data_IF_644258125883
#
_entry.id   IF_644258125883
#
_cell.length_a   1.000
_cell.length_b   1.000
_cell.length_c   1.000
_cell.angle_alpha   90.00
_cell.angle_beta   90.00
_cell.angle_gamma   90.00
#
_symmetry.space_group_name_H-M   'P 1'
#
loop_
_entity.id
_entity.type
_entity.pdbx_description
1 polymer ?
#
# COMPACT_ATOMS: atom_id res chain seq x y z
N UNK A 1 -5.60 -15.84 11.25
CA UNK A 1 -5.36 -16.63 10.10
C UNK A 1 -5.86 -16.97 9.43
N UNK A 2 -7.38 -17.56 9.24
CA UNK A 2 -8.33 -17.43 7.73
C UNK A 2 -8.44 -16.52 7.28
N UNK A 3 -8.51 -15.32 7.82
CA UNK A 3 -9.07 -14.10 6.76
C UNK A 3 -7.78 -13.59 6.32
N UNK A 4 -6.09 -13.57 6.71
CA UNK A 4 -4.91 -13.61 5.94
C UNK A 4 -4.83 -14.41 4.51
N UNK A 5 -5.53 -15.85 4.82
CA UNK A 5 -5.46 -16.70 3.96
C UNK A 5 -6.52 -16.37 2.55
N UNK A 6 -7.63 -15.95 2.72
CA UNK A 6 -8.44 -15.02 2.05
C UNK A 6 -7.89 -13.91 1.13
N UNK A 7 -7.91 -12.96 2.28
CA UNK A 7 -7.04 -11.75 1.19
C UNK A 7 -5.41 -12.01 0.49
N UNK A 8 -5.28 -13.10 0.74
CA UNK A 8 -3.95 -13.28 -0.11
C UNK A 8 -4.65 -14.23 -1.00
N UNK A 9 -5.18 -15.28 -1.13
CA UNK A 9 -5.76 -15.48 -2.30
C UNK A 9 -6.39 -15.02 -3.43
N UNK A 10 -7.05 -13.80 -2.98
CA UNK A 10 -7.98 -12.83 -3.73
C UNK A 10 -6.99 -12.12 -4.72
N UNK A 11 -5.32 -12.20 -4.05
CA UNK A 11 -4.69 -10.82 -4.54
C UNK A 11 -3.51 -11.92 -5.36
N UNK A 12 -3.95 -12.99 -5.54
CA UNK A 12 -2.95 -14.08 -5.83
C UNK A 12 -2.76 -13.98 -7.25
N UNK A 13 -1.50 -13.49 -8.37
CA UNK A 13 -1.84 -13.37 -9.71
C UNK A 13 -1.64 -15.46 -10.00
N UNK A 14 -1.79 -15.60 -11.35
CA UNK A 14 -1.85 -16.94 -11.92
C UNK A 14 -0.58 -17.41 -12.14
N UNK A 15 0.69 -16.88 -11.20
CA UNK A 15 2.22 -17.33 -10.83
C UNK A 15 2.14 -17.77 -9.49
N UNK A 16 1.38 -17.72 -8.37
CA UNK A 16 1.11 -18.20 -7.15
C UNK A 16 1.43 -16.77 -6.21
N UNK A 17 2.52 -15.79 -6.59
CA UNK A 17 2.64 -14.78 -6.05
C UNK A 17 1.84 -13.68 -5.81
N UNK A 18 2.01 -12.65 -4.77
CA UNK A 18 1.55 -11.27 -4.69
C UNK A 18 2.31 -10.28 -5.05
N UNK A 19 1.88 -9.44 -6.37
CA UNK A 19 2.67 -8.33 -6.97
C UNK A 19 2.26 -7.43 -5.88
N UNK A 20 3.09 -6.97 -5.51
CA UNK A 20 3.13 -5.48 -4.88
C UNK A 20 3.94 -4.37 -4.76
N UNK A 21 3.34 -3.23 -5.15
CA UNK A 21 4.10 -2.12 -5.06
C UNK A 21 4.36 -1.76 -3.35
N UNK A 22 5.63 -1.67 -3.01
CA UNK A 22 6.32 -1.04 -1.70
C UNK A 22 6.70 0.55 -1.21
N UNK A 23 6.73 0.81 -0.42
CA UNK A 23 7.39 2.50 -0.05
C UNK A 23 8.60 1.88 0.22
N UNK A 24 9.49 3.29 -0.19
CA UNK A 24 10.80 3.59 0.28
C UNK A 24 11.19 2.95 1.61
N UNK A 25 12.01 2.67 2.38
CA UNK A 25 11.99 2.96 3.84
C UNK A 25 11.76 4.22 4.61
N UNK A 26 12.11 5.24 3.83
CA UNK A 26 12.31 6.56 4.09
C UNK A 26 10.63 7.17 3.97
N UNK A 27 10.65 7.12 2.88
CA UNK A 27 9.38 7.11 3.03
C UNK A 27 7.85 6.74 4.00
N UNK A 28 8.13 5.24 4.31
CA UNK A 28 7.11 4.31 5.59
C UNK A 28 7.85 5.43 6.86
N UNK A 29 8.45 5.79 7.02
CA UNK A 29 9.91 6.10 8.37
C UNK A 29 8.74 7.79 8.32
N UNK A 30 8.86 8.38 7.29
CA UNK A 30 8.18 9.62 7.14
C UNK A 30 6.52 9.41 7.89
N UNK A 31 6.39 8.66 6.75
CA UNK A 31 4.19 8.77 6.96
C UNK A 31 3.98 7.89 8.65
N UNK A 32 5.00 6.81 8.67
CA UNK A 32 5.14 6.86 10.53
C UNK A 32 5.12 7.77 11.81
N UNK A 33 6.01 8.60 11.31
CA UNK A 33 6.45 9.67 12.11
C UNK A 33 5.06 10.58 11.98
N UNK A 34 4.42 10.86 11.13
CA UNK A 34 2.88 11.79 10.46
C UNK A 34 1.79 10.99 11.23
N UNK A 35 1.98 9.86 11.99
CA UNK A 35 0.59 9.51 11.97
C UNK A 35 0.19 10.09 13.12
N UNK A 36 -0.93 10.94 13.31
CA UNK A 36 -1.35 11.33 14.38
C UNK A 36 -3.12 11.13 14.65
N UNK A 37 -3.43 10.43 16.04
CA UNK A 37 -4.35 10.33 16.39
C UNK A 37 -5.74 11.64 16.68
N UNK A 38 -7.20 11.42 16.12
CA UNK A 38 -7.54 12.50 15.65
C UNK A 38 -9.19 11.51 16.51
N UNK A 39 -10.30 12.33 16.69
CA UNK A 39 -11.52 12.20 16.42
C UNK A 39 -12.24 11.40 15.48
N UNK A 40 -11.72 11.31 14.64
CA UNK A 40 -12.07 10.42 13.55
C UNK A 40 -11.20 8.94 13.02
N UNK A 41 -9.93 8.91 14.24
CA UNK A 41 -9.44 8.06 14.23
C UNK A 41 -8.05 8.02 13.62
N UNK A 42 -7.02 7.09 13.11
CA UNK A 42 -5.16 7.34 13.27
C UNK A 42 -6.08 8.12 11.41
N UNK A 43 -4.88 9.29 11.31
CA UNK A 43 -4.79 9.91 10.14
C UNK A 43 -3.22 10.20 9.78
N UNK A 44 -2.42 10.23 8.59
CA UNK A 44 -1.29 11.27 8.47
C UNK A 44 -1.56 12.62 8.38
N UNK A 45 -0.59 13.17 9.18
CA UNK A 45 -0.62 14.81 9.36
C UNK A 45 0.84 14.85 8.43
N UNK A 46 0.63 15.45 7.08
CA UNK A 46 1.28 15.92 6.15
C UNK A 46 1.44 16.61 5.49
N UNK A 47 2.37 17.25 4.63
CA UNK A 47 2.47 18.55 3.82
C UNK A 47 1.77 18.32 2.31
N UNK A 48 0.47 19.04 1.99
CA UNK A 48 -0.07 19.08 1.10
C UNK A 48 0.54 18.49 -0.49
N UNK A 49 1.54 19.12 -0.21
CA UNK A 49 2.24 18.89 -1.54
C UNK A 49 3.25 17.82 -1.74
N UNK A 50 3.89 17.02 -0.30
CA UNK A 50 3.98 15.56 0.13
C UNK A 50 3.35 14.71 -0.34
N UNK A 51 1.92 15.38 0.03
CA UNK A 51 0.69 14.17 -0.30
C UNK A 51 0.65 13.75 -1.58
N UNK A 52 0.56 15.07 -2.20
CA UNK A 52 0.05 15.06 -3.86
C UNK A 52 1.50 14.44 -4.75
N UNK A 53 2.46 14.43 -4.20
CA UNK A 53 3.74 13.65 -4.90
C UNK A 53 3.66 12.01 -4.55
N UNK A 54 3.34 11.90 -2.99
CA UNK A 54 3.02 10.58 -3.01
C UNK A 54 2.22 10.05 -3.40
N UNK A 55 0.83 10.65 -3.99
CA UNK A 55 0.01 9.96 -4.54
C UNK A 55 -0.01 9.91 -6.08
N UNK A 56 1.21 10.62 -6.83
CA UNK A 56 1.03 11.06 -8.28
C UNK A 56 2.16 9.94 -8.33
N UNK A 57 2.93 9.58 -7.43
CA UNK A 57 4.22 8.45 -7.82
C UNK A 57 3.07 7.20 -7.50
N UNK A 58 2.65 6.98 -6.76
CA UNK A 58 1.18 5.78 -6.42
C UNK A 58 0.12 5.55 -7.34
N UNK A 59 0.05 6.21 -8.27
CA UNK A 59 -0.86 6.61 -8.84
C UNK A 59 0.18 5.49 -10.50
N UNK A 60 1.32 6.02 -11.16
CA UNK A 60 2.17 5.72 -11.91
C UNK A 60 2.17 4.37 -11.54
N UNK A 61 2.14 3.56 -10.50
CA UNK A 61 3.01 2.02 -10.17
C UNK A 61 1.50 1.53 -10.34
N UNK A 62 0.81 2.11 -9.74
CA UNK A 62 -1.16 1.32 -9.86
C UNK A 62 -0.65 0.88 -11.62
N UNK A 63 -0.84 1.91 -12.42
CA UNK A 63 -1.40 1.76 -13.99
C UNK A 63 -0.20 1.13 -14.59
N UNK A 64 0.78 1.28 -14.15
CA UNK A 64 2.17 0.11 -14.17
C UNK A 64 2.12 -1.57 -13.89
N UNK A 65 1.76 -1.39 -12.74
CA UNK A 65 1.24 -2.83 -12.16
C UNK A 65 -0.02 -3.59 -12.70
N UNK A 66 -0.83 -2.30 -12.75
CA UNK A 66 -2.36 -2.69 -13.82
C UNK A 66 -1.61 -3.28 -15.01
N UNK A 67 -1.18 -2.54 -15.81
CA UNK A 67 -0.78 -2.96 -16.90
C UNK A 67 0.50 -4.21 -17.54
N UNK A 68 0.90 -4.82 -16.53
CA UNK A 68 1.31 -6.32 -16.25
C UNK A 68 0.13 -6.80 -16.08
N UNK A 69 -0.99 -6.98 -16.12
CA UNK A 69 -1.98 -7.93 -15.41
C UNK A 69 -2.42 -7.69 -14.05
N UNK A 70 -1.80 -7.46 -12.98
CA UNK A 70 -1.74 -7.72 -11.30
C UNK A 70 -2.68 -6.57 -11.10
N UNK A 71 -3.40 -6.83 -9.86
CA UNK A 71 -4.34 -5.91 -8.74
C UNK A 71 -3.22 -5.17 -8.57
N UNK A 72 -3.38 -3.82 -8.41
CA UNK A 72 -2.71 -2.94 -7.80
C UNK A 72 -2.09 -2.89 -6.38
N UNK A 73 -1.70 -3.24 -5.38
CA UNK A 73 -1.31 -3.69 -4.23
C UNK A 73 -0.67 -2.71 -3.48
N UNK A 74 -0.90 -1.90 -2.55
CA UNK A 74 0.64 -1.65 -2.05
C UNK A 74 0.42 -2.05 -0.38
N UNK A 75 1.73 -2.62 -0.45
CA UNK A 75 2.02 -3.27 0.81
C UNK A 75 2.81 -2.64 2.01
N UNK A 76 2.33 -2.11 3.09
CA UNK A 76 2.94 -1.26 3.62
C UNK A 76 3.27 -2.07 5.44
N UNK A 77 3.45 -1.34 6.39
CA UNK A 77 3.39 -2.28 8.12
C UNK A 77 2.23 -2.07 8.26
N UNK A 78 1.68 -3.13 9.45
CA UNK A 78 -0.03 -2.95 9.91
C UNK A 78 -0.19 -1.64 10.34
N UNK A 79 0.58 -0.70 10.59
CA UNK A 79 0.53 0.40 11.76
C UNK A 79 0.21 1.51 10.80
N UNK A 80 0.46 1.50 9.40
CA UNK A 80 0.24 2.69 8.58
C UNK A 80 -1.07 2.65 7.61
N UNK A 81 -1.70 1.03 7.38
CA UNK A 81 -2.45 0.61 6.58
C UNK A 81 -3.75 0.91 6.72
N UNK A 82 -4.18 1.42 7.51
CA UNK A 82 -5.61 2.48 7.76
C UNK A 82 -5.28 3.53 7.46
N UNK A 83 -4.41 4.51 7.51
CA UNK A 83 -4.00 5.70 7.25
C UNK A 83 -3.86 6.22 5.91
N UNK A 84 -3.18 5.18 5.41
CA UNK A 84 -3.04 5.00 4.40
C UNK A 84 -3.79 4.70 3.00
N UNK A 85 -4.65 3.87 3.43
CA UNK A 85 -5.83 3.60 2.53
C UNK A 85 -6.54 4.99 2.69
N UNK A 86 -7.00 5.72 4.05
CA UNK A 86 -7.45 6.85 3.94
C UNK A 86 -7.25 7.78 3.13
N UNK A 87 -5.87 8.10 3.03
CA UNK A 87 -4.69 9.26 2.46
C UNK A 87 -5.60 8.68 0.83
N UNK A 88 -5.23 8.08 0.39
CA UNK A 88 -5.44 6.60 -1.05
C UNK A 88 -6.82 6.95 -1.75
N UNK A 89 -7.76 6.40 -0.59
CA UNK A 89 -8.97 5.99 -1.60
C UNK A 89 -9.99 6.97 -2.31
N UNK A 90 -9.65 8.19 -2.24
CA UNK A 90 -9.95 9.17 -2.53
C UNK A 90 -10.04 9.60 -3.77
N UNK A 91 -8.56 9.43 -4.26
CA UNK A 91 -8.15 9.79 -5.26
C UNK A 91 -7.48 8.29 -6.23
N UNK A 92 -7.48 7.06 -5.16
CA UNK A 92 -6.85 6.04 -6.38
C UNK A 92 -7.63 5.06 -5.13
N UNK A 93 -9.39 4.57 -6.04
CA UNK A 93 -10.10 3.90 -5.45
C UNK A 93 -9.75 2.44 -5.52
N UNK A 94 -9.29 2.26 -6.68
CA UNK A 94 -8.80 1.00 -7.20
C UNK A 94 -7.09 0.27 -6.37
N UNK A 95 -6.72 1.51 -5.80
CA UNK A 95 -5.15 0.75 -4.92
C UNK A 95 -6.00 0.27 -3.48
N UNK A 96 -5.62 -1.49 -4.03
CA UNK A 96 -5.39 -1.91 -2.63
C UNK A 96 -4.72 -1.81 -1.62
N UNK A 97 -4.74 -1.52 -0.07
CA UNK A 97 -3.87 -1.11 0.78
C UNK A 97 -3.83 -2.68 2.02
N UNK A 98 -2.55 -3.24 1.47
CA UNK A 98 -2.32 -4.72 2.53
C UNK A 98 -1.56 -4.17 3.44
N UNK A 99 -1.02 -5.03 4.62
CA UNK A 99 -0.20 -5.23 5.53
C UNK A 99 0.95 -6.07 5.57
N UNK A 100 1.56 -6.21 5.59
CA UNK A 100 2.49 -7.45 5.72
C UNK A 100 2.03 -8.67 6.94
N UNK A 101 1.19 -8.23 7.86
CA UNK A 101 0.29 -9.21 8.76
C UNK A 101 -1.10 -9.76 7.68
N UNK A 102 -1.34 -9.16 6.80
CA UNK A 102 -2.09 -9.98 6.15
C UNK A 102 -1.61 -10.78 5.23
N UNK A 103 -0.16 -10.83 4.76
CA UNK A 103 -0.22 -11.70 3.64
C UNK A 103 0.02 -13.10 4.56
N UNK A 104 -0.73 -14.46 4.03
CA UNK A 104 -0.27 -15.86 4.79
C UNK A 104 1.10 -16.14 4.62
N UNK A 105 1.47 -17.08 5.52
CA UNK A 105 2.59 -17.44 5.79
C UNK A 105 2.74 -18.62 4.63
N UNK A 106 3.94 -18.44 4.11
CA UNK A 106 3.75 -19.15 2.35
C UNK A 106 3.97 -18.71 1.86
N UNK A 107 3.14 -17.57 1.43
CA UNK A 107 2.62 -16.81 0.24
C UNK A 107 3.90 -15.74 -0.16
N UNK A 108 4.48 -16.17 -1.03
CA UNK A 108 5.64 -15.44 -2.04
C UNK A 108 5.36 -14.05 -2.26
N UNK A 109 5.61 -13.02 -1.94
CA UNK A 109 5.54 -11.51 -2.49
C UNK A 109 6.94 -11.16 -3.62
N UNK A 110 6.14 -10.49 -4.92
CA UNK A 110 6.87 -10.27 -5.72
C UNK A 110 6.98 -8.64 -6.03
N UNK A 111 7.59 -7.67 -5.28
CA UNK A 111 7.53 -6.44 -5.23
C UNK A 111 7.97 -5.83 -6.69
N UNK A 112 7.17 -5.44 -7.16
CA UNK A 112 6.92 -4.52 -8.44
C UNK A 112 7.86 -3.63 -8.83
N UNK A 113 7.71 -2.53 -8.19
CA UNK A 113 8.09 -0.94 -7.64
C UNK A 113 7.98 -0.63 -6.22
N UNK A 114 8.73 0.48 -6.00
CA UNK A 114 9.11 1.28 -4.93
C UNK A 114 8.77 2.93 -5.28
N UNK A 115 7.55 3.11 -4.50
CA UNK A 115 7.95 4.63 -4.16
C UNK A 115 8.54 5.36 -3.43
N UNK A 116 9.33 6.08 -4.09
CA UNK A 116 10.12 7.45 -3.33
C UNK A 116 9.47 8.80 -3.56
N UNK A 117 9.44 9.67 -2.43
CA UNK A 117 9.59 10.90 -2.27
C UNK A 117 10.45 11.39 -1.50
N UNK A 118 10.93 12.61 -2.11
CA UNK A 118 12.19 13.44 -2.02
C UNK A 118 11.48 14.62 -0.51
#
# INVERSE_FOLDING_TARGET
QRLARAISAQYRGADGLVHVITLSPRVEQQLTEALKQTDQGTMIAMEPVRAQQLLQRLAGEMERVAGLGHAPVLLCSARLRLAVRRLTERVLPNLVVLSFSEIATGVDVQAEGMVIVD
#
